data_IF_342772693658
#
_entry.id   IF_342772693658
#
_cell.length_a   1.000
_cell.length_b   1.000
_cell.length_c   1.000
_cell.angle_alpha   90.00
_cell.angle_beta   90.00
_cell.angle_gamma   90.00
#
_symmetry.space_group_name_H-M   'P 1'
#
loop_
_entity.id
_entity.type
_entity.pdbx_description
1 polymer ?
#
# COMPACT_ATOMS: atom_id res chain seq x y z
N UNK A 1 14.58 -23.92 0.04
CA UNK A 1 14.04 -22.52 0.76
C UNK A 1 13.05 -21.56 -0.19
N UNK A 2 11.71 -21.71 -0.36
CA UNK A 2 10.88 -21.05 -1.15
C UNK A 2 10.37 -20.10 -1.19
N UNK A 3 11.12 -18.98 -2.05
CA UNK A 3 10.90 -16.91 -1.53
C UNK A 3 9.43 -16.47 -2.22
N UNK A 4 8.82 -16.42 -1.84
CA UNK A 4 6.98 -15.80 -1.88
C UNK A 4 7.42 -14.59 -3.36
N UNK A 5 8.74 -14.31 -3.53
CA UNK A 5 9.08 -13.56 -4.60
C UNK A 5 10.91 -12.95 -4.38
N UNK A 6 10.74 -12.22 -5.59
CA UNK A 6 12.70 -12.61 -5.81
C UNK A 6 12.93 -11.07 -6.50
N UNK A 7 13.20 -10.31 -5.61
CA UNK A 7 13.02 -8.81 -6.12
C UNK A 7 15.14 -8.80 -5.33
N UNK A 8 15.62 -9.07 -4.45
CA UNK A 8 16.74 -9.33 -3.45
C UNK A 8 17.41 -10.72 -5.09
N UNK A 9 16.89 -11.36 -5.06
CA UNK A 9 18.00 -12.56 -6.21
C UNK A 9 18.06 -11.84 -7.50
N UNK A 10 17.07 -10.69 -8.06
CA UNK A 10 17.15 -10.19 -8.83
C UNK A 10 18.10 -9.05 -9.20
N UNK A 11 17.75 -7.78 -8.03
CA UNK A 11 19.35 -6.97 -8.17
C UNK A 11 20.40 -7.59 -7.88
N UNK A 12 20.96 -9.02 -7.09
CA UNK A 12 21.97 -9.13 -7.41
C UNK A 12 22.55 -10.08 -9.14
N UNK A 13 21.50 -10.46 -9.42
CA UNK A 13 21.77 -10.59 -10.77
C UNK A 13 21.70 -9.29 -11.76
N UNK A 14 21.14 -7.86 -11.17
CA UNK A 14 21.74 -6.76 -12.76
C UNK A 14 22.90 -6.58 -12.04
N UNK A 15 23.32 -6.22 -10.46
CA UNK A 15 24.98 -6.08 -10.70
C UNK A 15 25.91 -6.90 -11.34
N UNK A 16 25.71 -7.86 -11.74
CA UNK A 16 26.69 -8.48 -12.94
C UNK A 16 26.24 -8.91 -14.34
N UNK A 17 25.13 -8.34 -14.43
CA UNK A 17 24.34 -7.55 -15.98
C UNK A 17 24.66 -6.16 -16.54
N UNK A 18 24.48 -5.21 -15.31
CA UNK A 18 24.33 -4.09 -15.73
C UNK A 18 25.86 -3.25 -15.35
N UNK A 19 26.67 -2.95 -16.42
CA UNK A 19 28.17 -2.05 -16.45
C UNK A 19 28.12 -0.60 -16.74
N UNK A 20 27.05 -0.37 -18.03
CA UNK A 20 26.87 1.04 -17.93
C UNK A 20 25.55 1.29 -18.24
N UNK A 21 25.49 2.45 -18.40
CA UNK A 21 23.56 3.21 -18.84
C UNK A 21 23.11 3.13 -19.91
N UNK A 22 24.59 2.39 -21.03
CA UNK A 22 24.13 1.73 -22.46
C UNK A 22 23.46 0.33 -22.11
N UNK A 23 23.24 -0.12 -21.23
CA UNK A 23 23.22 -1.35 -21.12
C UNK A 23 21.54 -1.45 -20.13
N UNK A 24 21.12 -0.04 -20.08
CA UNK A 24 19.65 -0.05 -19.58
C UNK A 24 18.42 0.62 -21.06
N UNK A 25 17.31 0.38 -20.87
CA UNK A 25 16.83 -0.23 -19.77
C UNK A 25 16.85 -1.71 -20.24
N UNK A 26 16.59 -2.40 -19.28
CA UNK A 26 16.75 -4.15 -19.26
C UNK A 26 15.27 -4.51 -18.38
N UNK A 27 14.78 -5.73 -18.82
CA UNK A 27 13.49 -6.64 -18.52
C UNK A 27 13.75 -7.83 -18.21
N UNK A 28 13.63 -7.90 -17.30
CA UNK A 28 14.18 -9.41 -16.62
C UNK A 28 12.62 -10.53 -16.26
N UNK A 29 12.37 -11.70 -17.23
CA UNK A 29 11.39 -12.50 -15.94
C UNK A 29 11.50 -13.77 -16.02
N UNK A 30 10.79 -14.50 -15.07
CA UNK A 30 11.21 -15.68 -14.90
C UNK A 30 9.46 -16.15 -15.42
N UNK A 31 9.23 -17.40 -15.36
CA UNK A 31 7.94 -18.17 -15.25
C UNK A 31 7.91 -19.21 -14.37
N UNK A 32 8.12 -19.32 -13.15
CA UNK A 32 8.36 -20.41 -12.01
C UNK A 32 7.51 -20.74 -10.83
N UNK A 33 7.66 -21.95 -10.24
CA UNK A 33 6.48 -22.63 -8.90
C UNK A 33 7.12 -21.15 -7.92
N UNK A 34 5.91 -20.90 -6.83
CA UNK A 34 6.57 -19.74 -6.04
C UNK A 34 5.41 -20.65 -4.99
N UNK A 35 5.81 -20.71 -3.40
CA UNK A 35 5.30 -21.20 -2.59
C UNK A 35 4.86 -20.14 -1.70
N UNK A 36 3.68 -20.05 -0.83
CA UNK A 36 3.17 -19.02 0.23
C UNK A 36 2.80 -19.95 1.24
N UNK A 37 3.16 -19.69 2.63
CA UNK A 37 2.36 -20.77 3.73
C UNK A 37 1.26 -19.91 3.76
N UNK A 38 0.11 -20.10 3.15
CA UNK A 38 -1.15 -19.64 2.81
C UNK A 38 -2.30 -20.76 3.20
N UNK A 39 -3.42 -20.35 3.91
CA UNK A 39 -4.47 -21.85 4.31
C UNK A 39 -5.66 -21.73 2.67
N UNK A 40 -4.64 -22.83 2.03
CA UNK A 40 -5.53 -23.60 0.56
C UNK A 40 -7.04 -23.08 0.52
N UNK A 41 -7.50 -22.58 -0.23
CA UNK A 41 -8.75 -22.29 -0.32
C UNK A 41 -9.45 -22.00 -2.04
N UNK A 42 -10.49 -22.05 -2.32
CA UNK A 42 -10.93 -22.27 -3.86
C UNK A 42 -10.13 -22.61 -4.51
N UNK A 43 -9.53 -23.82 -4.90
CA UNK A 43 -8.39 -24.57 -5.70
C UNK A 43 -7.70 -23.60 -5.88
N UNK A 44 -6.93 -23.31 -6.87
CA UNK A 44 -6.09 -23.07 -7.66
C UNK A 44 -6.38 -21.53 -7.63
N UNK A 45 -6.94 -20.64 -6.78
CA UNK A 45 -7.23 -19.27 -6.81
C UNK A 45 -6.53 -19.07 -5.88
N UNK A 46 -6.12 -20.41 -4.72
CA UNK A 46 -5.23 -19.86 -3.66
C UNK A 46 -4.80 -20.94 -3.06
N UNK A 47 -3.76 -21.27 -3.84
CA UNK A 47 -3.12 -22.70 -2.95
C UNK A 47 -1.73 -22.15 -2.37
N UNK A 48 -1.02 -23.18 -2.31
CA UNK A 48 0.22 -23.07 -0.91
C UNK A 48 1.49 -22.98 -2.28
N UNK A 49 1.01 -24.04 -3.31
CA UNK A 49 2.12 -23.73 -4.71
C UNK A 49 1.45 -23.45 -5.80
N UNK A 50 2.11 -22.12 -6.49
CA UNK A 50 1.46 -22.07 -8.02
C UNK A 50 2.32 -21.64 -8.51
N UNK A 51 2.08 -21.32 -9.83
CA UNK A 51 3.11 -21.14 -11.27
C UNK A 51 2.79 -19.35 -11.39
N UNK A 52 3.56 -18.67 -11.25
CA UNK A 52 4.11 -16.50 -11.38
C UNK A 52 4.93 -16.28 -12.10
N UNK A 53 4.49 -15.72 -13.42
CA UNK A 53 5.54 -14.52 -14.07
C UNK A 53 5.47 -13.39 -13.15
N UNK A 54 6.89 -13.46 -12.49
CA UNK A 54 7.57 -12.28 -12.36
C UNK A 54 8.52 -11.64 -13.41
N UNK A 55 8.31 -10.37 -13.28
CA UNK A 55 9.67 -9.23 -13.90
C UNK A 55 9.80 -8.37 -13.67
N UNK A 56 10.38 -8.15 -13.99
CA UNK A 56 11.47 -6.53 -12.64
C UNK A 56 12.18 -5.98 -13.71
N UNK A 57 12.35 -4.91 -13.97
CA UNK A 57 12.74 -3.73 -14.86
C UNK A 57 13.65 -2.92 -14.43
N UNK A 58 15.01 -2.37 -15.05
CA UNK A 58 16.22 -1.59 -14.26
C UNK A 58 16.07 -0.34 -15.44
N UNK A 59 16.01 0.58 -15.20
CA UNK A 59 16.04 1.92 -16.11
C UNK A 59 17.10 3.05 -15.59
N UNK A 60 17.42 3.42 -16.36
CA UNK A 60 18.60 4.81 -16.01
C UNK A 60 17.70 6.35 -15.40
N UNK A 61 16.42 6.37 -15.64
CA UNK A 61 15.61 7.53 -15.42
C UNK A 61 14.07 7.28 -15.43
N UNK A 62 12.99 7.95 -14.91
CA UNK A 62 11.84 7.70 -14.51
C UNK A 62 11.01 7.89 -15.92
N UNK A 63 11.37 8.44 -16.31
CA UNK A 63 10.83 8.16 -18.07
C UNK A 63 10.76 6.83 -18.66
N UNK A 64 12.29 6.25 -19.06
CA UNK A 64 12.26 5.19 -19.18
C UNK A 64 11.41 4.19 -18.50
N UNK A 65 11.50 4.09 -17.06
CA UNK A 65 10.71 3.61 -16.44
C UNK A 65 9.27 3.47 -16.75
N UNK A 66 8.51 5.12 -17.03
CA UNK A 66 6.75 5.22 -17.37
C UNK A 66 6.47 4.99 -18.81
N UNK A 67 7.74 4.57 -19.56
CA UNK A 67 7.65 4.06 -21.19
C UNK A 67 7.36 2.56 -20.35
N UNK A 68 8.50 1.99 -20.31
CA UNK A 68 8.65 0.41 -19.45
C UNK A 68 6.99 -0.26 -19.29
N UNK A 69 6.65 0.83 -18.18
CA UNK A 69 5.59 0.25 -17.14
C UNK A 69 3.78 0.39 -18.18
N UNK A 70 4.26 1.08 -19.52
CA UNK A 70 3.27 1.25 -20.15
C UNK A 70 3.58 0.25 -21.11
N UNK A 71 4.22 -0.24 -21.93
CA UNK A 71 4.45 -1.28 -22.77
C UNK A 71 4.01 -2.69 -21.94
N UNK A 72 4.68 -2.92 -20.71
CA UNK A 72 4.04 -3.93 -19.92
C UNK A 72 2.27 -4.25 -19.43
N UNK A 73 1.89 -2.96 -19.27
CA UNK A 73 0.69 -3.00 -19.40
C UNK A 73 -0.04 -3.45 -20.45
N UNK A 74 0.45 -2.72 -22.12
CA UNK A 74 -0.38 -3.43 -22.77
C UNK A 74 0.03 -4.34 -23.30
N UNK A 75 1.16 -5.70 -23.33
CA UNK A 75 1.78 -6.74 -23.10
C UNK A 75 0.81 -7.38 -22.10
N UNK A 76 0.44 -7.13 -21.09
CA UNK A 76 -0.70 -7.61 -20.08
C UNK A 76 -2.28 -7.77 -20.79
N UNK A 77 -2.79 -6.68 -21.14
CA UNK A 77 -3.97 -6.42 -22.07
C UNK A 77 -4.07 -7.50 -22.80
N UNK A 78 -2.64 -7.58 -24.13
CA UNK A 78 -2.83 -8.10 -25.14
C UNK A 78 -2.89 -9.62 -24.71
N UNK A 79 -2.18 -9.94 -23.72
CA UNK A 79 -2.17 -11.56 -23.29
C UNK A 79 -3.53 -11.40 -22.67
N UNK A 80 -4.09 -10.89 -21.91
CA UNK A 80 -6.00 -11.31 -21.52
C UNK A 80 -6.54 -11.21 -22.47
N UNK A 81 -6.40 -10.79 -23.74
CA UNK A 81 -7.51 -10.60 -24.72
C UNK A 81 -7.22 -11.82 -25.61
N UNK A 82 -5.75 -12.44 -26.02
CA UNK A 82 -5.44 -13.42 -26.34
C UNK A 82 -6.33 -14.86 -25.72
N UNK A 83 -6.33 -14.70 -24.31
CA UNK A 83 -7.04 -15.61 -23.52
C UNK A 83 -8.00 -15.49 -23.32
N UNK A 84 -8.77 -14.52 -24.48
CA UNK A 84 -10.16 -14.11 -24.12
C UNK A 84 -10.99 -14.14 -22.53
N UNK A 85 -10.16 -13.59 -21.65
CA UNK A 85 -10.19 -12.88 -20.32
C UNK A 85 -10.46 -11.49 -20.42
N UNK A 86 -11.86 -11.35 -19.77
CA UNK A 86 -12.15 -9.99 -19.58
C UNK A 86 -11.39 -9.28 -18.50
N UNK A 87 -10.48 -8.69 -18.03
CA UNK A 87 -10.15 -7.83 -16.85
C UNK A 87 -10.63 -6.15 -16.97
N UNK A 88 -10.64 -5.84 -15.28
CA UNK A 88 -10.79 -4.34 -15.02
C UNK A 88 -9.37 -3.99 -14.32
N UNK A 89 -8.69 -2.58 -15.36
CA UNK A 89 -7.36 -2.30 -14.40
C UNK A 89 -7.65 -1.22 -13.32
N UNK A 90 -7.18 -1.50 -12.60
CA UNK A 90 -8.10 -0.98 -10.99
C UNK A 90 -6.53 -0.25 -10.73
N UNK A 91 -6.76 0.70 -9.89
CA UNK A 91 -5.06 1.86 -9.09
C UNK A 91 -5.25 0.49 -7.76
N UNK A 92 -4.32 0.19 -7.51
CA UNK A 92 -4.02 -0.52 -6.24
C UNK A 92 -3.22 0.43 -5.25
N UNK A 93 -3.01 -0.07 -3.90
CA UNK A 93 -2.06 0.55 -3.08
C UNK A 93 -0.82 0.00 -3.23
N UNK A 94 0.17 0.90 -3.17
CA UNK A 94 1.92 0.81 -3.68
C UNK A 94 2.18 0.67 -2.15
N UNK A 95 1.44 0.18 -0.79
CA UNK A 95 2.31 0.35 0.58
C UNK A 95 3.21 -0.71 0.74
N UNK A 96 3.41 -2.01 -0.27
CA UNK A 96 4.45 -2.91 0.31
C UNK A 96 5.31 -3.44 -0.31
N UNK A 97 5.51 -3.13 -2.05
CA UNK A 97 6.40 -2.53 -2.44
C UNK A 97 6.93 -1.55 -3.09
N UNK A 98 6.34 -0.20 -2.42
CA UNK A 98 6.24 1.32 -2.70
C UNK A 98 6.48 1.62 -4.11
N UNK A 99 6.79 2.78 -4.34
CA UNK A 99 6.85 3.79 -6.12
C UNK A 99 5.51 4.47 -5.56
N UNK A 100 5.60 5.27 -6.88
CA UNK A 100 3.85 6.04 -7.05
C UNK A 100 2.78 5.61 -7.65
N UNK A 101 2.79 4.61 -8.37
CA UNK A 101 2.00 3.98 -9.06
C UNK A 101 2.05 2.01 -9.43
N UNK A 102 0.73 1.67 -8.75
CA UNK A 102 0.74 0.31 -8.99
C UNK A 102 -0.67 0.06 -9.65
N UNK A 103 -1.24 -1.15 -10.05
CA UNK A 103 -1.96 -1.28 -10.96
C UNK A 103 -2.35 -2.80 -10.64
N UNK A 104 -3.44 -3.08 -10.62
CA UNK A 104 -3.78 -4.56 -10.40
C UNK A 104 -5.22 -4.92 -11.24
N UNK A 105 -5.10 -6.02 -12.13
CA UNK A 105 -5.92 -6.36 -13.22
C UNK A 105 -6.75 -7.46 -12.79
N UNK A 106 -8.25 -7.34 -12.59
CA UNK A 106 -8.93 -7.80 -12.13
C UNK A 106 -9.82 -8.55 -12.98
N UNK A 107 -10.38 -10.02 -12.50
CA UNK A 107 -11.65 -10.19 -13.36
C UNK A 107 -13.03 -10.26 -12.99
N UNK A 108 -13.97 -9.76 -13.74
CA UNK A 108 -15.00 -9.59 -12.83
C UNK A 108 -15.63 -11.00 -12.56
N UNK A 109 -16.06 -11.52 -11.67
CA UNK A 109 -16.80 -13.17 -11.89
C UNK A 109 -17.40 -12.80 -10.40
N UNK A 110 -18.78 -13.87 -10.21
CA UNK A 110 -19.52 -13.90 -9.69
C UNK A 110 -19.02 -14.76 -8.01
N UNK A 111 -18.16 -15.32 -7.73
CA UNK A 111 -17.68 -15.42 -7.10
C UNK A 111 -15.64 -15.19 -6.83
N UNK A 112 -15.71 -13.82 -6.34
CA UNK A 112 -14.43 -13.48 -6.53
C UNK A 112 -14.11 -13.09 -4.95
N UNK A 113 -12.85 -13.01 -4.64
CA UNK A 113 -12.24 -12.59 -3.27
C UNK A 113 -12.26 -11.37 -2.98
N UNK A 114 -12.52 -10.67 -3.82
CA UNK A 114 -13.12 -9.20 -3.36
C UNK A 114 -14.43 -8.50 -4.66
N UNK A 115 -14.67 -7.12 -3.79
CA UNK A 115 -15.84 -6.71 -4.56
C UNK A 115 -15.25 -5.54 -5.50
N UNK A 116 -15.88 -6.11 -6.37
CA UNK A 116 -15.54 -5.10 -8.18
C UNK A 116 -16.52 -4.18 -8.34
N UNK A 117 -16.32 -2.64 -8.26
CA UNK A 117 -16.54 -1.99 -9.16
C UNK A 117 -15.97 -1.62 -10.25
N UNK A 118 -16.39 -1.96 -11.38
CA UNK A 118 -16.13 -1.67 -12.68
C UNK A 118 -17.25 -0.84 -14.03
N UNK A 119 -16.23 -0.19 -14.89
CA UNK A 119 -17.15 0.08 -16.28
C UNK A 119 -17.38 -0.83 -17.05
N UNK A 120 -18.75 -0.80 -17.63
CA UNK A 120 -19.37 -1.57 -17.96
C UNK A 120 -19.83 -1.01 -19.62
N UNK A 121 -19.33 -0.14 -20.19
CA UNK A 121 -18.87 0.53 -21.08
C UNK A 121 -18.29 -0.27 -22.65
N UNK A 122 -18.67 -0.75 -23.59
CA UNK A 122 -17.61 -1.30 -24.48
C UNK A 122 -16.57 -0.61 -24.63
N UNK A 123 -15.20 -1.75 -24.86
CA UNK A 123 -13.49 -0.76 -24.64
C UNK A 123 -13.41 -0.37 -22.93
N UNK A 124 -14.11 0.14 -22.25
CA UNK A 124 -13.83 0.44 -20.87
C UNK A 124 -13.04 -0.43 -20.17
N UNK A 125 -11.95 0.02 -19.71
CA UNK A 125 -11.36 -1.29 -18.60
C UNK A 125 -10.86 -0.71 -17.33
N UNK A 126 -12.08 0.27 -16.93
CA UNK A 126 -11.57 1.06 -15.35
C UNK A 126 -12.75 0.02 -14.76
N UNK A 127 -11.42 0.00 -13.12
CA UNK A 127 -12.37 -0.76 -12.24
C UNK A 127 -11.24 -0.41 -10.67
N UNK A 128 -12.44 -0.84 -9.62
CA UNK A 128 -12.00 0.52 -8.42
C UNK A 128 -12.42 -1.06 -7.00
N UNK A 129 -11.54 -2.52 -6.87
CA UNK A 129 -11.65 -3.41 -5.93
C UNK A 129 -11.67 -2.49 -4.32
N UNK A 130 -12.69 -2.72 -3.77
CA UNK A 130 -13.04 -2.77 -2.27
C UNK A 130 -12.95 -3.83 -2.14
N UNK A 131 -11.25 -3.87 -0.60
CA UNK A 131 -10.81 -5.13 -0.38
C UNK A 131 -11.22 -4.89 1.03
N UNK A 132 -12.11 -5.75 1.50
CA UNK A 132 -12.74 -5.67 3.05
C UNK A 132 -11.01 -5.78 3.89
N UNK A 133 -10.79 -4.98 4.41
CA UNK A 133 -9.79 -4.56 5.26
C UNK A 133 -10.21 -5.24 6.46
N UNK A 134 -9.53 -7.12 6.78
CA UNK A 134 -9.84 -7.83 7.95
C UNK A 134 -9.50 -6.65 8.98
N UNK A 135 -10.57 -6.44 9.73
CA UNK A 135 -10.30 -6.03 10.68
C UNK A 135 -9.45 -6.50 11.54
N UNK A 136 -8.09 -6.11 11.97
CA UNK A 136 -7.62 -6.81 12.69
C UNK A 136 -8.17 -6.77 13.90
N UNK A 137 -8.44 -7.93 14.87
CA UNK A 137 -9.51 -8.53 15.65
C UNK A 137 -9.53 -7.29 16.57
N UNK A 138 -10.90 -7.32 17.24
CA UNK A 138 -11.40 -6.44 18.07
C UNK A 138 -10.36 -6.42 19.38
N UNK A 139 -9.70 -4.90 19.26
CA UNK A 139 -8.66 -5.18 20.53
C UNK A 139 -9.72 -4.64 21.37
N UNK A 140 -10.74 -5.74 22.30
CA UNK A 140 -11.93 -5.62 23.32
C UNK A 140 -11.59 -3.87 24.14
N UNK A 141 -12.33 -3.18 23.73
CA UNK A 141 -12.54 -2.35 24.08
C UNK A 141 -12.36 -2.21 25.58
N UNK A 142 -11.33 -1.91 26.23
CA UNK A 142 -11.40 -1.60 27.67
C UNK A 142 -12.15 -0.57 27.85
N UNK A 143 -12.94 -1.47 28.79
CA UNK A 143 -14.19 -0.33 29.26
C UNK A 143 -13.71 0.75 30.42
N UNK A 144 -13.34 2.19 29.58
CA UNK A 144 -12.99 3.02 30.14
C UNK A 144 -14.15 3.27 30.92
N UNK A 145 -14.14 3.35 32.45
CA UNK A 145 -15.46 4.01 33.14
C UNK A 145 -15.75 5.27 32.41
N UNK A 146 -16.95 5.40 32.11
CA UNK A 146 -17.36 6.60 31.40
C UNK A 146 -17.07 8.03 32.98
N UNK A 147 -16.62 8.66 32.55
CA UNK A 147 -15.76 10.01 33.34
C UNK A 147 -17.08 10.49 33.13
N UNK A 148 -17.98 11.06 34.53
CA UNK A 148 -18.89 11.22 34.58
C UNK A 148 -18.78 12.95 35.12
N UNK A 149 -19.34 13.90 33.94
CA UNK A 149 -19.16 15.09 34.51
C UNK A 149 -20.34 15.25 35.09
N UNK A 150 -19.35 15.52 36.52
CA UNK A 150 -20.10 16.41 37.77
C UNK A 150 -19.87 17.81 37.29
N UNK A 151 -20.69 18.80 37.37
CA UNK A 151 -20.81 19.98 37.53
C UNK A 151 -20.50 20.52 39.03
N UNK A 152 -19.42 21.24 39.14
CA UNK A 152 -19.50 21.79 40.62
C UNK A 152 -19.14 23.27 40.05
N UNK A 153 -20.06 23.81 41.17
CA UNK A 153 -20.97 25.67 40.98
C UNK A 153 -19.61 26.74 41.07
N UNK A 154 -20.00 27.17 40.25
CA UNK A 154 -19.17 29.12 40.25
C UNK A 154 -18.89 29.47 41.53
N UNK A 155 -17.26 29.69 41.87
CA UNK A 155 -17.06 31.23 42.64
C UNK A 155 -15.81 31.43 42.20
N UNK A 156 -16.34 33.12 41.81
CA UNK A 156 -14.99 33.68 41.07
C UNK A 156 -14.43 34.15 42.23
N UNK A 157 -13.38 34.10 42.43
CA UNK A 157 -12.20 35.22 42.84
C UNK A 157 -11.02 35.04 42.19
N UNK A 158 -10.56 36.40 41.35
CA UNK A 158 -9.70 37.58 41.23
C UNK A 158 -8.37 36.90 41.36
N UNK A 159 -7.90 37.94 39.95
CA UNK A 159 -6.52 38.34 39.82
C UNK A 159 -5.66 38.69 40.81
N UNK A 160 -4.34 38.15 40.69
CA UNK A 160 -3.45 39.64 40.56
C UNK A 160 -2.23 39.27 40.04
N UNK A 161 -0.99 39.72 39.36
CA UNK A 161 -0.21 39.42 38.73
C UNK A 161 1.33 39.66 39.60
N UNK A 162 2.54 38.97 39.49
CA UNK A 162 3.73 39.48 39.51
C UNK A 162 4.55 39.85 40.90
N UNK A 163 5.71 39.72 40.95
CA UNK A 163 7.04 39.83 40.92
C UNK A 163 7.03 40.27 42.95
N UNK A 164 8.15 39.30 43.33
CA UNK A 164 9.69 39.68 43.95
C UNK A 164 9.71 41.15 44.55
N UNK A 165 10.59 40.42 46.00
CA UNK A 165 11.50 41.35 46.41
C UNK A 165 11.20 42.26 47.83
N UNK A 166 11.35 41.70 48.95
CA UNK A 166 12.23 41.93 50.17
C UNK A 166 12.33 43.57 50.45
N UNK A 167 12.00 44.06 51.99
CA UNK A 167 12.38 44.29 52.99
C UNK A 167 13.20 45.75 52.52
N UNK A 168 13.02 46.69 53.17
CA UNK A 168 12.79 47.94 54.69
C UNK A 168 13.26 48.91 54.37
N UNK A 169 13.00 50.10 54.63
CA UNK A 169 12.91 50.26 56.51
C UNK A 169 12.50 51.85 56.09
N UNK A 170 11.94 52.48 57.43
CA UNK A 170 10.67 53.35 57.27
C UNK A 170 11.43 55.03 58.09
N UNK A 171 10.76 55.71 58.07
CA UNK A 171 10.56 56.90 59.06
C UNK A 171 11.17 58.13 58.38
N UNK A 172 10.74 59.81 58.32
CA UNK A 172 9.30 59.97 59.57
C UNK A 172 9.41 61.48 58.93
N UNK A 173 7.96 61.82 59.17
CA UNK A 173 7.42 63.05 59.08
C UNK A 173 8.25 64.30 60.01
N UNK A 174 8.20 65.52 58.82
CA UNK A 174 8.94 66.97 59.32
C UNK A 174 9.80 66.99 57.92
#
# INVERSE_FOLDING_TARGET
>A
MSRPSHEEGVVHLLDGLVRSYDDLPVVLYQVDAKFRDDHARAGLLRCKEFTMKDAYSAHVDADSLRETYREMRAAYLRLFDDLGLTVAVCGADNSVMGGDRSEEFVAPVAEGSCRLTHCTADGCRWGSPTRQRRSTSTRRARTVPTAAAVSTPTAASKWATSSNSAHATPTRWG
#
